data_IF_699213843029
#
_entry.id   IF_699213843029
#
_cell.length_a   1.000
_cell.length_b   1.000
_cell.length_c   1.000
_cell.angle_alpha   90.00
_cell.angle_beta   90.00
_cell.angle_gamma   90.00
#
_symmetry.space_group_name_H-M   'P 1'
#
loop_
_entity.id
_entity.type
_entity.pdbx_description
1 polymer ?
#
# COMPACT_ATOMS: atom_id res chain seq x y z
N UNK A 1 -19.79 3.45 19.96
CA UNK A 1 -18.85 4.67 19.40
C UNK A 1 -17.85 3.79 18.96
N UNK A 2 -18.06 3.73 17.55
CA UNK A 2 -16.79 2.64 16.85
C UNK A 2 -15.36 3.91 16.49
N UNK A 3 -14.30 3.56 17.28
CA UNK A 3 -13.00 4.10 16.90
C UNK A 3 -12.95 3.88 15.60
N UNK A 4 -12.67 4.87 14.81
CA UNK A 4 -12.92 4.65 13.24
C UNK A 4 -11.66 4.00 13.29
N UNK A 5 -11.38 3.21 11.51
CA UNK A 5 -10.19 2.53 10.96
C UNK A 5 -9.09 3.34 11.02
N UNK A 6 -8.23 2.92 11.88
CA UNK A 6 -6.94 3.87 11.67
C UNK A 6 -6.81 4.75 12.47
N UNK A 7 -7.66 5.41 13.65
CA UNK A 7 -8.18 7.03 14.23
C UNK A 7 -6.43 7.48 14.86
N UNK A 8 -5.84 6.45 15.09
CA UNK A 8 -4.45 7.14 15.03
C UNK A 8 -3.56 7.56 14.26
N UNK A 9 -3.50 7.38 12.76
CA UNK A 9 -2.99 7.83 11.58
C UNK A 9 -2.71 8.90 11.92
N UNK A 10 -1.72 9.45 11.22
CA UNK A 10 -0.43 10.74 11.18
C UNK A 10 -0.12 11.05 9.59
N UNK A 11 -0.62 12.24 9.28
CA UNK A 11 -0.34 12.25 7.90
C UNK A 11 0.82 13.12 7.77
N UNK A 12 1.51 12.25 7.04
CA UNK A 12 3.08 12.49 6.31
C UNK A 12 3.54 13.90 4.97
N UNK A 13 2.46 14.66 4.84
CA UNK A 13 2.02 14.92 3.64
C UNK A 13 1.68 14.54 2.06
N UNK A 14 1.73 15.36 1.04
CA UNK A 14 1.60 15.05 -0.20
C UNK A 14 3.01 14.89 -1.20
N UNK A 15 3.47 13.70 -1.99
CA UNK A 15 3.95 13.69 -2.22
C UNK A 15 3.92 13.24 -4.22
N UNK A 16 4.36 13.87 -4.96
CA UNK A 16 4.07 13.04 -6.77
C UNK A 16 2.31 12.61 -6.55
N UNK A 17 1.49 12.97 -5.81
CA UNK A 17 -0.13 13.21 -6.34
C UNK A 17 -0.44 12.33 -5.26
N UNK A 18 0.21 11.30 -4.36
CA UNK A 18 0.19 10.78 -3.39
C UNK A 18 0.05 11.62 -1.89
N UNK A 19 -1.09 11.31 -0.99
CA UNK A 19 -1.02 11.69 0.44
C UNK A 19 -0.43 10.33 1.44
N UNK A 20 0.58 11.05 2.03
CA UNK A 20 1.52 10.10 2.95
C UNK A 20 0.57 9.91 4.49
N UNK A 21 0.73 8.44 4.90
CA UNK A 21 -0.09 8.69 6.63
C UNK A 21 0.92 7.62 7.07
N UNK A 22 1.32 7.61 8.27
CA UNK A 22 1.40 6.61 9.31
C UNK A 22 0.81 5.75 10.27
N UNK A 23 0.57 4.79 10.60
CA UNK A 23 -0.21 4.06 11.74
C UNK A 23 1.07 3.17 12.46
N UNK A 24 1.62 3.61 13.42
CA UNK A 24 2.64 3.23 13.80
C UNK A 24 2.01 2.07 14.65
N UNK A 25 0.65 2.51 15.60
CA UNK A 25 0.28 1.37 17.00
C UNK A 25 -0.46 0.39 16.12
N UNK A 26 -1.56 0.61 15.24
CA UNK A 26 -2.31 -0.21 14.26
C UNK A 26 -1.63 -1.59 13.76
N UNK A 27 -1.44 -1.26 12.70
CA UNK A 27 -0.73 -1.73 11.55
C UNK A 27 1.31 -1.83 11.61
N UNK A 28 1.49 -0.96 12.15
CA UNK A 28 2.90 -0.93 12.58
C UNK A 28 3.68 -0.50 11.01
N UNK A 29 2.81 0.46 10.25
CA UNK A 29 3.18 0.78 9.05
C UNK A 29 3.11 2.38 8.34
N UNK A 30 3.60 2.39 6.94
CA UNK A 30 3.43 3.27 6.51
C UNK A 30 2.34 3.41 5.08
N UNK A 31 1.77 4.11 4.93
CA UNK A 31 0.82 3.61 3.78
C UNK A 31 0.35 5.35 2.92
N UNK A 32 0.67 4.91 1.98
CA UNK A 32 0.36 5.97 0.30
C UNK A 32 -1.15 6.09 0.01
N UNK A 33 -2.22 6.84 0.25
CA UNK A 33 -3.71 6.66 -0.49
C UNK A 33 -3.27 7.75 -1.71
N UNK A 34 -4.12 7.21 -2.99
CA UNK A 34 -3.90 7.54 -4.29
C UNK A 34 -5.51 7.61 -4.18
N UNK A 35 -5.59 8.63 -5.90
CA UNK A 35 -6.86 9.35 -5.65
C UNK A 35 -7.97 8.29 -6.88
N UNK A 36 -8.66 8.72 -6.91
CA UNK A 36 -9.37 8.03 -7.78
C UNK A 36 -9.37 7.80 -8.96
N UNK A 37 -9.45 6.84 -9.97
CA UNK A 37 -8.75 6.19 -11.09
C UNK A 37 -7.21 6.43 -11.03
N UNK A 38 -6.57 6.29 -10.17
CA UNK A 38 -5.30 5.50 -9.88
C UNK A 38 -5.29 3.89 -10.79
N UNK A 39 -4.31 3.22 -11.52
CA UNK A 39 -4.30 2.33 -11.83
C UNK A 39 -2.70 1.58 -11.15
N UNK A 40 -2.22 0.15 -11.29
CA UNK A 40 -1.22 0.24 -11.10
C UNK A 40 -0.53 -1.49 -11.79
N UNK A 41 0.95 -1.46 -12.32
CA UNK A 41 1.37 -2.80 -13.13
C UNK A 41 2.50 -2.84 -11.66
N UNK A 42 2.27 -4.02 -11.32
CA UNK A 42 3.35 -4.73 -9.84
C UNK A 42 3.63 -5.75 -10.90
N UNK A 43 5.31 -5.71 -10.67
CA UNK A 43 6.22 -6.79 -11.28
C UNK A 43 6.93 -7.14 -10.02
N UNK A 44 7.04 -8.49 -9.62
CA UNK A 44 7.79 -9.53 -9.09
C UNK A 44 8.58 -10.22 -9.14
N UNK A 45 9.92 -10.32 -9.19
CA UNK A 45 11.07 -11.11 -9.65
C UNK A 45 11.83 -11.92 -7.94
N UNK A 46 12.38 -13.33 -8.41
CA UNK A 46 13.18 -13.59 -7.62
C UNK A 46 12.28 -15.00 -6.51
N UNK A 47 12.91 -15.02 -5.36
CA UNK A 47 12.37 -15.94 -4.49
C UNK A 47 11.21 -15.22 -3.19
N UNK A 48 10.57 -15.72 -2.68
CA UNK A 48 9.80 -14.96 -1.68
C UNK A 48 8.37 -14.65 -2.18
N UNK A 49 8.11 -14.70 -3.57
CA UNK A 49 7.17 -13.76 -4.72
C UNK A 49 5.69 -14.71 -3.93
N UNK A 50 5.57 -16.13 -2.76
CA UNK A 50 4.74 -16.42 -2.33
C UNK A 50 4.35 -16.00 -1.51
N UNK A 51 5.05 -15.17 -0.37
CA UNK A 51 4.83 -14.36 0.52
C UNK A 51 3.06 -13.73 0.71
N UNK A 52 2.54 -13.84 1.66
CA UNK A 52 0.93 -13.40 1.48
C UNK A 52 0.42 -12.71 0.97
N UNK A 53 0.75 -11.40 1.64
CA UNK A 53 1.00 -9.97 1.10
C UNK A 53 1.47 -9.89 -0.60
N UNK A 54 2.25 -10.19 -0.81
CA UNK A 54 2.91 -10.28 -2.19
C UNK A 54 1.23 -10.98 -3.02
N UNK A 55 1.34 -11.98 -2.86
CA UNK A 55 -0.07 -13.06 -3.28
C UNK A 55 -1.22 -11.89 -3.24
N UNK A 56 -1.95 -11.59 -2.15
CA UNK A 56 -2.79 -10.29 -1.95
C UNK A 56 -2.44 -9.48 -2.83
N UNK A 57 -1.32 -8.25 -2.90
CA UNK A 57 -0.91 -7.43 -4.31
C UNK A 57 -0.92 -7.80 -5.75
N UNK A 58 -0.40 -9.48 -6.13
CA UNK A 58 -0.39 -9.47 -7.13
C UNK A 58 -1.75 -9.38 -7.58
N UNK A 59 -2.60 -9.95 -6.56
CA UNK A 59 -4.33 -10.28 -7.18
C UNK A 59 -4.92 -8.84 -7.24
N UNK A 60 -4.54 -7.84 -6.38
CA UNK A 60 -5.72 -6.75 -6.18
C UNK A 60 -5.24 -5.81 -7.21
N UNK A 61 -3.66 -5.75 -7.80
CA UNK A 61 -3.23 -4.88 -8.50
C UNK A 61 -4.04 -5.06 -10.02
N UNK A 62 -4.65 -6.35 -10.00
CA UNK A 62 -5.11 -6.68 -11.68
C UNK A 62 -7.22 -5.78 -11.24
N UNK A 63 -7.08 -5.07 -10.47
CA UNK A 63 -8.18 -4.37 -10.14
C UNK A 63 -7.70 -2.94 -10.88
N UNK A 64 -8.21 -2.40 -11.52
CA UNK A 64 -8.06 -0.99 -11.93
C UNK A 64 -8.15 0.53 -11.36
N UNK A 65 -8.42 0.11 -9.55
CA UNK A 65 -9.07 1.02 -8.82
C UNK A 65 -8.10 1.40 -7.96
N UNK A 66 -6.62 1.38 -7.49
CA UNK A 66 -6.03 1.18 -6.74
C UNK A 66 -5.79 2.46 -5.56
N UNK A 67 -6.28 2.62 -4.78
CA UNK A 67 -6.73 3.55 -3.53
C UNK A 67 -5.90 3.62 -2.29
N UNK A 68 -4.99 2.18 -2.16
CA UNK A 68 -3.63 2.82 -1.43
C UNK A 68 -2.43 1.68 -1.89
N UNK A 69 -1.47 2.09 -1.14
CA UNK A 69 0.04 1.37 -1.10
C UNK A 69 0.17 1.20 -0.04
N UNK A 70 0.32 0.34 1.08
CA UNK A 70 0.62 -0.09 1.88
C UNK A 70 1.93 -0.78 2.71
N UNK A 71 2.99 -0.34 3.54
CA UNK A 71 4.15 -0.90 3.22
C UNK A 71 4.27 -1.15 4.95
N UNK A 72 4.31 -2.65 5.10
CA UNK A 72 4.32 -2.83 6.70
C UNK A 72 5.73 -2.85 7.09
N UNK A 73 5.92 -3.11 8.40
CA UNK A 73 7.47 -3.22 8.99
C UNK A 73 7.57 -4.23 9.61
N UNK A 74 8.68 -5.00 9.75
CA UNK A 74 8.74 -6.17 11.21
C UNK A 74 8.83 -7.34 9.86
N UNK A 75 8.92 -8.57 10.66
CA UNK A 75 9.16 -9.91 9.72
C UNK A 75 8.18 -10.72 9.63
N UNK A 76 7.03 -10.80 10.39
CA UNK A 76 5.58 -11.32 10.32
C UNK A 76 5.66 -12.22 11.39
N UNK A 77 4.90 -13.23 11.02
CA UNK A 77 4.41 -14.23 11.97
C UNK A 77 5.67 -15.32 11.03
N UNK A 78 5.34 -15.66 10.31
CA UNK A 78 5.85 -16.71 9.40
C UNK A 78 4.97 -17.95 9.00
N UNK A 79 3.77 -17.77 9.52
CA UNK A 79 2.59 -18.56 9.18
C UNK A 79 1.52 -18.04 8.28
N UNK A 80 1.36 -18.70 6.97
CA UNK A 80 0.81 -18.45 6.10
C UNK A 80 -0.73 -17.69 5.86
N UNK A 81 -1.17 -18.39 7.12
CA UNK A 81 -2.88 -18.40 7.02
C UNK A 81 -2.35 -17.08 7.93
N UNK A 82 -2.42 -16.90 9.22
CA UNK A 82 -2.11 -15.67 9.99
C UNK A 82 -1.89 -14.65 9.40
N UNK A 83 -0.76 -14.92 8.43
CA UNK A 83 -0.11 -13.90 7.48
C UNK A 83 -1.33 -13.22 6.43
N UNK A 84 -2.08 -13.95 6.08
CA UNK A 84 -2.96 -13.65 4.60
C UNK A 84 -4.39 -13.01 5.66
N UNK A 85 -4.65 -13.51 7.25
CA UNK A 85 -5.95 -13.12 7.85
C UNK A 85 -5.06 -11.58 8.07
N UNK A 86 -4.14 -10.88 8.65
CA UNK A 86 -3.49 -10.21 8.82
C UNK A 86 -3.18 -8.82 7.62
N UNK A 87 -2.86 -9.40 6.41
CA UNK A 87 -2.84 -8.49 5.00
C UNK A 87 -4.42 -8.57 4.79
N UNK A 88 -5.09 -8.89 5.21
CA UNK A 88 -6.86 -8.90 4.49
C UNK A 88 -7.30 -7.67 5.45
N UNK A 89 -7.26 -7.88 6.74
CA UNK A 89 -7.60 -7.04 7.95
C UNK A 89 -6.72 -5.44 7.47
N UNK A 90 -5.33 -5.40 7.74
CA UNK A 90 -4.59 -4.20 7.04
C UNK A 90 -5.25 -3.82 5.87
N UNK A 91 -5.81 -3.93 4.77
CA UNK A 91 -6.27 -3.81 3.21
C UNK A 91 -7.59 -3.08 3.85
N UNK A 92 -8.44 -4.22 4.44
CA UNK A 92 -9.26 -3.49 5.08
C UNK A 92 -9.75 -2.94 6.03
N UNK A 93 -8.54 -2.06 6.86
CA UNK A 93 -8.83 -0.81 7.86
C UNK A 93 -8.28 0.16 6.72
N UNK A 94 -7.48 0.25 5.78
CA UNK A 94 -6.77 1.05 5.33
C UNK A 94 -7.98 1.31 4.31
N UNK A 95 -8.54 0.85 3.51
CA UNK A 95 -9.69 0.94 2.86
C UNK A 95 -10.83 1.72 3.80
N UNK A 96 -11.12 1.10 4.63
CA UNK A 96 -12.28 2.13 5.79
C UNK A 96 -11.84 3.66 5.75
N UNK A 97 -10.43 3.56 5.94
CA UNK A 97 -9.98 5.17 6.23
C UNK A 97 -9.81 5.88 5.26
N UNK A 98 -9.53 5.13 4.08
CA UNK A 98 -9.60 5.93 2.73
C UNK A 98 -11.16 6.68 2.58
N UNK A 99 -12.26 5.15 2.28
CA UNK A 99 -13.34 5.29 2.31
C UNK A 99 -14.18 6.36 2.68
N UNK A 100 -13.97 6.91 4.10
CA UNK A 100 -14.11 7.56 5.31
C UNK A 100 -13.48 8.98 4.53
N UNK A 101 -12.58 9.00 4.59
CA UNK A 101 -12.31 10.56 4.35
C UNK A 101 -12.05 10.95 2.65
N UNK A 102 -12.19 10.19 1.62
CA UNK A 102 -13.05 10.53 0.46
C UNK A 102 -14.65 10.76 0.38
N UNK A 103 -14.99 9.68 0.95
CA UNK A 103 -16.91 9.95 0.91
C UNK A 103 -17.10 9.10 -0.48
N UNK A 104 -16.36 8.37 -0.65
CA UNK A 104 -16.49 7.04 -1.50
C UNK A 104 -16.35 5.65 -0.83
N UNK A 105 -17.09 4.83 -1.31
CA UNK A 105 -16.61 3.27 -1.10
C UNK A 105 -15.40 2.81 -1.71
N UNK A 106 -14.96 1.93 -0.92
CA UNK A 106 -12.99 1.27 -1.01
C UNK A 106 -13.32 0.16 -0.34
N UNK A 107 -12.83 -1.22 -1.31
CA UNK A 107 -12.83 -2.22 -0.54
C UNK A 107 -11.46 -2.36 -0.86
N UNK A 108 -11.31 -3.51 0.68
CA UNK A 108 -10.16 -4.19 0.42
C UNK A 108 -9.11 -4.78 -0.67
N UNK A 109 -9.17 -4.86 -1.90
CA UNK A 109 -8.93 -5.18 -3.42
C UNK A 109 -8.25 -3.85 -3.96
N UNK A 110 -8.86 -2.84 -3.52
CA UNK A 110 -8.25 -1.61 -3.93
C UNK A 110 -7.06 -1.30 -3.21
N UNK A 111 -6.60 -2.55 -2.11
CA UNK A 111 -5.09 -1.70 -1.33
C UNK A 111 -4.56 -2.55 -1.91
N UNK A 112 -2.88 -2.11 -2.29
CA UNK A 112 -2.14 -3.20 -2.09
C UNK A 112 -1.16 -3.12 -0.85
N UNK A 113 -0.58 -4.89 -0.13
CA UNK A 113 0.02 -4.15 1.20
C UNK A 113 1.20 -4.88 0.69
N UNK A 114 2.24 -4.80 1.16
CA UNK A 114 3.93 -4.66 1.12
C UNK A 114 5.06 -4.85 2.45
N UNK A 115 5.65 -5.62 2.17
CA UNK A 115 6.91 -5.56 3.88
C UNK A 115 8.00 -5.65 3.10
N UNK A 116 8.43 -4.53 2.64
CA UNK A 116 9.60 -4.33 2.50
C UNK A 116 10.89 -4.98 3.52
N UNK A 117 11.83 -4.81 3.08
CA UNK A 117 12.82 -5.30 3.90
C UNK A 117 13.85 -4.19 4.20
N UNK A 118 13.46 -3.45 5.22
CA UNK A 118 13.51 -2.42 6.55
C UNK A 118 14.91 -2.80 7.24
N UNK A 119 15.01 -3.77 7.37
CA UNK A 119 16.37 -4.03 8.01
C UNK A 119 17.45 -4.07 7.02
N UNK A 120 17.68 -4.60 5.69
CA UNK A 120 18.75 -3.57 4.98
C UNK A 120 18.54 -2.44 3.87
N UNK A 121 17.65 -2.24 3.71
CA UNK A 121 17.03 -0.85 3.04
C UNK A 121 16.40 0.05 3.69
N UNK A 122 16.60 1.31 3.52
CA UNK A 122 15.50 2.57 3.75
C UNK A 122 13.92 2.22 3.94
N UNK A 123 13.10 2.71 4.17
CA UNK A 123 11.78 2.34 3.56
C UNK A 123 11.41 3.32 2.54
N UNK A 124 10.80 2.29 1.77
CA UNK A 124 10.46 2.50 0.34
C UNK A 124 9.59 4.15 0.08
N UNK A 125 10.34 5.36 -0.62
CA UNK A 125 9.46 5.95 -1.11
C UNK A 125 9.23 6.16 -2.42
N UNK A 126 8.01 7.00 -2.99
CA UNK A 126 7.66 6.50 -4.58
C UNK A 126 8.54 7.63 -5.37
N UNK A 127 9.02 7.24 -6.14
CA UNK A 127 9.70 8.07 -7.31
C UNK A 127 8.71 8.72 -8.32
N UNK A 128 9.15 10.03 -8.71
CA UNK A 128 7.84 9.90 -9.97
C UNK A 128 8.40 9.74 -10.79
N UNK A 129 7.80 9.27 -11.94
CA UNK A 129 7.74 8.83 -12.91
C UNK A 129 6.90 10.00 -14.31
N UNK A 130 6.72 9.46 -15.70
CA UNK A 130 6.01 10.69 -16.68
C UNK A 130 4.51 10.70 -16.32
N UNK A 131 3.83 9.45 -15.68
CA UNK A 131 2.68 9.28 -15.42
C UNK A 131 1.99 9.05 -13.80
N UNK A 132 2.77 9.36 -13.08
CA UNK A 132 2.54 9.20 -11.93
C UNK A 132 3.64 8.37 -10.61
N UNK A 133 4.00 7.83 -10.29
CA UNK A 133 4.74 6.82 -9.38
C UNK A 133 5.41 5.59 -9.28
N UNK A 134 6.95 5.28 -8.98
CA UNK A 134 6.86 4.12 -8.89
C UNK A 134 7.48 3.52 -7.60
N UNK A 135 7.06 2.14 -6.71
CA UNK A 135 7.56 1.67 -5.92
C UNK A 135 8.97 0.99 -6.54
N UNK A 136 10.29 0.75 -5.54
CA UNK A 136 11.39 -0.05 -6.05
C UNK A 136 11.90 -0.61 -4.75
N UNK A 137 11.67 -1.89 -4.61
CA UNK A 137 12.13 -2.07 -3.62
C UNK A 137 12.54 -3.51 -3.01
N UNK A 138 13.28 -3.95 -2.12
CA UNK A 138 13.40 -5.35 -2.21
C UNK A 138 12.54 -5.96 -0.04
N UNK A 139 11.73 -6.98 -1.10
CA UNK A 139 10.70 -7.60 -0.07
C UNK A 139 11.43 -8.52 1.02
N UNK A 140 10.99 -8.50 2.07
CA UNK A 140 11.83 -9.41 2.79
C UNK A 140 11.74 -10.78 2.79
N UNK A 141 10.98 -11.15 1.72
CA UNK A 141 11.04 -12.55 1.49
C UNK A 141 12.44 -12.63 0.46
N UNK A 142 13.04 -11.98 0.34
CA UNK A 142 14.10 -11.66 -0.94
C UNK A 142 13.29 -11.39 -2.53
N UNK A 143 12.24 -11.03 -2.54
CA UNK A 143 11.66 -10.51 -4.00
C UNK A 143 12.03 -9.34 -4.34
N UNK A 144 12.49 -8.51 -5.48
CA UNK A 144 12.13 -7.82 -5.62
C UNK A 144 11.22 -7.72 -6.44
N UNK A 145 10.65 -5.98 -5.99
CA UNK A 145 9.54 -5.56 -6.14
C UNK A 145 9.54 -4.50 -7.15
N UNK A 146 8.99 -4.16 -8.07
CA UNK A 146 8.40 -3.00 -9.00
C UNK A 146 7.30 -2.64 -8.93
N UNK A 147 6.53 -1.86 -8.56
CA UNK A 147 5.16 -1.50 -8.06
C UNK A 147 5.08 0.05 -9.45
N UNK A 148 4.70 -0.30 -10.45
CA UNK A 148 4.32 1.39 -11.29
C UNK A 148 3.00 1.92 -10.56
N UNK A 149 2.32 2.90 -10.23
CA UNK A 149 1.32 3.59 -10.29
C UNK A 149 0.99 4.65 -11.49
N UNK A 150 -0.01 4.75 -12.38
CA UNK A 150 -0.49 5.72 -12.94
C UNK A 150 -1.68 6.39 -11.97
N UNK A 151 -0.99 7.74 -12.06
CA UNK A 151 -2.00 8.57 -11.30
C UNK A 151 -2.50 9.43 -12.26
N UNK A 152 -4.15 9.57 -12.35
CA UNK A 152 -4.72 10.41 -13.08
C UNK A 152 -4.88 12.36 -13.05
N UNK A 153 -3.72 12.93 -13.78
CA UNK A 153 -3.60 14.23 -14.07
C UNK A 153 -4.67 15.15 -12.61
N UNK A 154 -4.38 15.15 -11.65
CA UNK A 154 -5.32 16.07 -10.92
C UNK A 154 -5.74 17.65 -11.85
N UNK A 155 -6.85 18.38 -11.85
CA UNK A 155 -6.57 19.24 -12.30
C UNK A 155 -6.08 19.93 -11.43
N UNK A 156 -5.09 20.95 -11.83
CA UNK A 156 -4.42 22.14 -10.67
C UNK A 156 -5.57 22.93 -10.19
N UNK A 157 -5.31 23.20 -8.92
CA UNK A 157 -6.56 23.80 -8.29
C UNK A 157 -6.37 25.68 -9.15
N UNK A 158 -7.18 26.16 -9.52
CA UNK A 158 -6.97 27.07 -10.14
C UNK A 158 -7.46 28.44 -8.99
#
# INVERSE_FOLDING_TARGET
>A
MSVGALSGAVSGGRAHGLESWSDPVGNGGLFWVAPPGTTSVLEVHGEGADAAELRWSILSAEVPAIRAVVLLDGPGSGDPGEEFTFTHSVAEDVARFVGARSGTEVGPIEVLVFRPDTDRSPWPEPARTTDGVEFAFRHRGGAEVRLTVTVPDQPEEA
#
